data_IF_713123342221
#
_entry.id   IF_713123342221
#
_cell.length_a   1.000
_cell.length_b   1.000
_cell.length_c   1.000
_cell.angle_alpha   90.00
_cell.angle_beta   90.00
_cell.angle_gamma   90.00
#
_symmetry.space_group_name_H-M   'P 1'
#
loop_
_entity.id
_entity.type
_entity.pdbx_description
1 polymer ?
#
# COMPACT_ATOMS: atom_id res chain seq x y z
N UNK A 1 26.48 -1.16 -7.25
CA UNK A 1 25.49 -2.31 -6.99
C UNK A 1 23.84 -1.76 -6.07
N UNK A 2 22.95 -2.33 -7.04
CA UNK A 2 21.55 -1.51 -6.58
C UNK A 2 20.52 -1.56 -6.09
N UNK A 3 19.89 -1.07 -4.70
CA UNK A 3 19.75 -0.80 -3.64
C UNK A 3 17.88 -0.77 -4.16
N UNK A 4 17.47 -1.84 -4.95
CA UNK A 4 16.19 -1.17 -5.55
C UNK A 4 14.87 -2.48 -5.06
N UNK A 5 15.30 -3.47 -4.62
CA UNK A 5 14.48 -4.79 -4.55
C UNK A 5 14.21 -5.18 -3.05
N UNK A 6 14.18 -4.48 -1.83
CA UNK A 6 13.65 -4.94 -1.06
C UNK A 6 12.30 -4.27 -0.18
N UNK A 7 12.20 -2.73 -1.24
CA UNK A 7 11.38 -2.23 -0.08
C UNK A 7 10.04 -2.43 -1.11
N UNK A 8 9.85 -3.25 -2.29
CA UNK A 8 8.27 -4.11 -2.86
C UNK A 8 7.97 -4.72 -2.42
N UNK A 9 8.60 -5.90 -1.74
CA UNK A 9 8.11 -7.51 -0.69
C UNK A 9 7.50 -6.43 0.67
N UNK A 10 8.35 -5.62 1.34
CA UNK A 10 8.11 -4.97 2.80
C UNK A 10 6.21 -4.05 2.25
N UNK A 11 6.31 -3.46 1.51
CA UNK A 11 5.05 -2.45 1.35
C UNK A 11 3.84 -3.84 0.69
N UNK A 12 4.56 -4.80 0.42
CA UNK A 12 3.22 -5.86 -0.01
C UNK A 12 2.83 -6.63 1.26
N UNK A 13 3.92 -7.07 1.64
CA UNK A 13 3.09 -7.65 3.38
C UNK A 13 2.42 -6.41 4.58
N UNK A 14 2.72 -5.48 4.50
CA UNK A 14 1.87 -4.05 4.80
C UNK A 14 0.40 -3.89 4.52
N UNK A 15 0.20 -4.10 2.93
CA UNK A 15 -0.75 -3.95 2.68
C UNK A 15 -1.86 -5.32 2.49
N UNK A 16 -0.98 -6.37 3.15
CA UNK A 16 -1.94 -7.35 3.08
C UNK A 16 -2.33 -7.67 4.67
N UNK A 17 -1.26 -7.02 5.22
CA UNK A 17 -1.55 -7.16 6.90
C UNK A 17 -3.19 -6.09 7.18
N UNK A 18 -2.46 -4.92 6.78
CA UNK A 18 -3.54 -3.67 6.60
C UNK A 18 -4.99 -4.66 6.52
N UNK A 19 -5.01 -5.16 5.00
CA UNK A 19 -5.98 -5.68 4.20
C UNK A 19 -6.76 -6.58 5.17
N UNK A 20 -6.10 -7.26 6.24
CA UNK A 20 -6.43 -8.02 7.44
C UNK A 20 -6.06 -9.37 7.38
N UNK A 21 -4.97 -9.59 6.60
CA UNK A 21 -4.68 -11.21 6.24
C UNK A 21 -3.78 -11.62 7.23
N UNK A 22 -3.69 -12.42 7.52
CA UNK A 22 -2.61 -13.31 8.32
C UNK A 22 -1.35 -12.95 8.10
N UNK A 23 -0.42 -13.04 9.22
CA UNK A 23 0.95 -12.99 8.73
C UNK A 23 1.71 -14.24 8.24
N UNK A 24 1.02 -15.50 8.51
CA UNK A 24 1.14 -16.62 7.32
C UNK A 24 0.92 -16.21 6.35
N UNK A 25 0.09 -15.82 5.56
CA UNK A 25 -0.99 -16.05 4.65
C UNK A 25 -0.27 -14.66 3.65
N UNK A 26 0.68 -13.29 4.40
CA UNK A 26 1.47 -12.41 3.99
C UNK A 26 2.99 -13.12 3.73
N UNK A 27 3.14 -14.06 4.65
CA UNK A 27 4.45 -14.43 4.06
C UNK A 27 4.30 -15.29 3.00
N UNK A 28 3.63 -16.04 2.84
CA UNK A 28 3.67 -17.26 1.64
C UNK A 28 3.16 -16.19 0.57
N UNK A 29 2.09 -15.46 0.11
CA UNK A 29 1.84 -14.59 -0.58
C UNK A 29 2.91 -13.91 -1.28
N UNK A 30 4.10 -13.39 -0.28
CA UNK A 30 5.58 -12.67 -1.01
C UNK A 30 6.55 -13.48 -0.92
N UNK A 31 6.38 -14.70 -0.70
CA UNK A 31 7.79 -15.76 -0.42
C UNK A 31 8.78 -15.32 0.69
N UNK A 32 8.11 -14.80 1.71
CA UNK A 32 9.24 -14.57 2.77
C UNK A 32 8.55 -15.15 4.03
N UNK A 33 9.56 -15.69 5.45
CA UNK A 33 9.60 -15.90 6.28
C UNK A 33 8.29 -15.36 7.17
N UNK A 34 7.88 -16.16 7.66
CA UNK A 34 6.78 -15.39 9.13
C UNK A 34 7.60 -14.27 10.26
N UNK A 35 8.92 -15.35 10.17
CA UNK A 35 9.76 -14.34 11.21
C UNK A 35 10.16 -13.15 10.72
N UNK A 36 10.51 -12.40 9.53
CA UNK A 36 10.24 -11.49 8.44
C UNK A 36 9.37 -11.09 8.61
N UNK A 37 8.13 -11.16 8.15
CA UNK A 37 6.96 -10.27 8.41
C UNK A 37 6.34 -10.23 10.04
N UNK A 38 6.91 -10.69 10.77
CA UNK A 38 6.88 -10.77 12.46
C UNK A 38 7.61 -9.37 12.70
N UNK A 39 8.76 -9.57 12.60
CA UNK A 39 9.80 -7.96 12.17
C UNK A 39 9.27 -6.99 11.85
N UNK A 40 8.97 -7.13 10.68
CA UNK A 40 8.39 -5.87 9.61
C UNK A 40 6.93 -5.36 10.31
N UNK A 41 6.06 -6.14 10.24
CA UNK A 41 4.80 -5.61 11.41
C UNK A 41 5.37 -5.16 12.87
N UNK A 42 6.06 -5.46 13.41
CA UNK A 42 6.67 -4.93 14.50
C UNK A 42 7.30 -2.97 14.27
N UNK A 43 7.53 -3.30 13.49
CA UNK A 43 8.09 -1.80 12.51
C UNK A 43 7.26 -1.23 12.25
N UNK A 44 6.03 -1.54 11.53
CA UNK A 44 4.88 -1.24 11.32
C UNK A 44 3.79 -0.64 12.59
N UNK A 45 4.09 -0.98 13.92
CA UNK A 45 3.37 -0.88 15.01
C UNK A 45 4.24 0.46 16.16
N UNK A 46 5.77 0.42 15.27
CA UNK A 46 6.58 1.51 15.33
C UNK A 46 6.18 2.81 14.61
N UNK A 47 6.35 2.71 13.25
CA UNK A 47 6.11 3.79 12.91
C UNK A 47 4.01 4.44 12.90
N UNK A 48 3.90 5.04 13.49
CA UNK A 48 2.45 5.62 13.53
C UNK A 48 1.90 5.75 12.35
N UNK A 49 0.36 5.11 12.35
CA UNK A 49 -0.80 4.69 11.70
C UNK A 49 -0.59 6.08 10.55
N UNK A 50 -0.77 7.12 10.89
CA UNK A 50 -0.51 8.30 10.54
C UNK A 50 0.29 8.98 9.15
N UNK A 51 1.95 8.28 9.43
CA UNK A 51 2.90 8.11 8.67
C UNK A 51 2.90 6.83 7.57
N UNK A 52 2.60 5.78 7.93
CA UNK A 52 1.71 4.88 6.78
C UNK A 52 0.76 5.24 6.28
N UNK A 53 -0.20 6.30 6.80
CA UNK A 53 -1.17 6.14 5.92
C UNK A 53 -1.02 7.90 4.71
N UNK A 54 0.20 8.27 5.43
CA UNK A 54 0.17 9.63 4.48
C UNK A 54 1.53 9.22 3.74
N UNK A 55 2.66 8.00 3.52
CA UNK A 55 2.84 7.72 2.82
C UNK A 55 2.07 6.73 1.46
N UNK A 56 0.76 5.76 1.85
CA UNK A 56 0.12 5.45 0.64
C UNK A 56 -0.70 6.33 -0.11
N UNK A 57 -1.34 7.24 0.98
CA UNK A 57 -2.01 8.58 0.49
C UNK A 57 -0.64 8.63 -1.16
N UNK A 58 0.14 9.71 -0.48
CA UNK A 58 1.29 10.02 -1.47
C UNK A 58 1.28 9.42 -2.45
N UNK A 59 2.16 7.88 -2.01
CA UNK A 59 2.34 7.01 -3.64
C UNK A 59 1.05 6.55 -4.55
N UNK A 60 -0.56 6.64 -4.12
CA UNK A 60 -1.79 6.64 -4.88
C UNK A 60 -1.86 7.93 -5.53
N UNK A 61 -1.84 9.62 -4.78
CA UNK A 61 -1.95 10.91 -5.40
C UNK A 61 -0.57 10.68 -6.57
N UNK A 62 0.59 10.21 -6.64
CA UNK A 62 1.55 10.45 -7.38
C UNK A 62 1.25 9.54 -8.70
N UNK A 63 0.59 8.11 -8.41
CA UNK A 63 0.55 7.43 -9.18
C UNK A 63 -0.66 8.11 -10.12
N UNK A 64 -1.93 8.41 -9.24
CA UNK A 64 -2.58 9.20 -9.92
C UNK A 64 -2.20 10.48 -10.99
N UNK A 65 -1.19 11.09 -10.93
CA UNK A 65 -0.72 12.57 -11.20
C UNK A 65 0.06 12.20 -12.49
N UNK A 66 0.47 10.78 -12.41
CA UNK A 66 1.18 9.66 -13.71
C UNK A 66 0.44 9.31 -15.08
N UNK A 67 -1.00 8.82 -14.21
CA UNK A 67 -2.09 8.62 -14.59
C UNK A 67 -2.60 9.65 -15.77
N UNK A 68 -3.22 10.59 -15.23
CA UNK A 68 -3.85 11.92 -16.00
C UNK A 68 -2.41 12.64 -16.90
N UNK A 69 -1.19 12.62 -16.66
CA UNK A 69 -0.44 12.87 -17.50
C UNK A 69 0.03 12.24 -18.81
N UNK A 70 -0.51 10.77 -18.93
CA UNK A 70 0.00 10.00 -19.94
C UNK A 70 -1.58 9.89 -20.93
N UNK A 71 -1.29 10.38 -21.87
CA UNK A 71 -2.52 10.54 -23.02
C UNK A 71 -2.87 8.93 -23.82
N UNK A 72 -2.10 8.44 -23.16
CA UNK A 72 -2.48 6.61 -23.56
C UNK A 72 -3.46 6.17 -22.48
N UNK A 73 -3.57 6.78 -21.46
CA UNK A 73 -4.58 5.90 -19.99
C UNK A 73 -5.61 6.29 -20.73
N UNK A 74 -6.47 5.38 -20.79
CA UNK A 74 -7.95 5.83 -20.68
C UNK A 74 -9.06 6.18 -19.50
N UNK A 75 -9.53 7.24 -19.90
CA UNK A 75 -10.30 8.28 -18.86
C UNK A 75 -10.90 7.31 -17.69
N UNK A 76 -11.77 6.22 -18.35
CA UNK A 76 -11.76 5.06 -17.47
C UNK A 76 -11.42 4.22 -16.34
N UNK A 77 -10.30 4.24 -16.66
CA UNK A 77 -9.19 3.49 -16.13
C UNK A 77 -8.63 4.70 -14.93
N UNK A 78 -8.93 6.16 -15.23
CA UNK A 78 -8.11 6.94 -13.86
C UNK A 78 -9.67 7.01 -12.80
N UNK A 79 -10.74 6.52 -13.71
CA UNK A 79 -12.07 6.71 -12.56
C UNK A 79 -12.38 5.86 -11.86
N UNK A 80 -11.83 4.69 -12.13
CA UNK A 80 -12.11 3.43 -10.83
C UNK A 80 -11.02 3.23 -10.35
N UNK A 81 -9.53 3.75 -10.80
CA UNK A 81 -8.55 4.26 -9.54
C UNK A 81 -8.76 4.97 -8.69
N UNK A 82 -9.13 6.19 -9.05
CA UNK A 82 -9.87 7.25 -7.79
C UNK A 82 -11.27 6.47 -7.06
N UNK A 83 -11.86 5.46 -7.30
CA UNK A 83 -12.93 5.12 -6.67
C UNK A 83 -12.17 3.85 -5.81
N UNK A 84 -11.28 3.27 -6.05
CA UNK A 84 -10.13 2.54 -5.45
C UNK A 84 -9.71 3.25 -4.28
N UNK A 85 -8.93 4.40 -4.35
CA UNK A 85 -8.44 5.28 -3.50
C UNK A 85 -9.39 6.16 -2.99
N UNK A 86 -11.01 6.19 -3.08
CA UNK A 86 -11.89 6.63 -1.88
C UNK A 86 -12.10 5.77 -1.01
N UNK A 87 -12.23 3.76 -1.40
CA UNK A 87 -12.18 3.06 -0.82
C UNK A 87 -11.38 2.93 0.44
N UNK A 88 -9.96 3.05 -0.05
CA UNK A 88 -8.81 2.68 0.47
C UNK A 88 -8.98 3.66 1.70
N UNK A 89 -9.26 5.35 1.61
CA UNK A 89 -9.66 6.39 2.30
C UNK A 89 -10.34 5.78 3.67
N UNK A 90 -11.84 5.61 3.18
CA UNK A 90 -13.00 4.98 3.90
C UNK A 90 -12.26 3.92 4.95
N UNK A 91 -11.40 2.48 3.91
CA UNK A 91 -11.11 1.67 5.17
C UNK A 91 -10.23 1.99 6.11
N UNK A 92 -8.92 3.44 5.78
CA UNK A 92 -8.47 3.77 6.72
C UNK A 92 -8.77 4.57 7.45
N UNK A 93 -9.51 5.42 7.67
CA UNK A 93 -10.75 5.71 8.42
C UNK A 93 -10.73 7.65 8.51
N UNK A 94 -10.51 8.09 7.13
CA UNK A 94 -10.48 8.71 6.70
C UNK A 94 -11.20 9.69 5.77
N UNK A 95 -12.74 8.32 6.58
CA UNK A 95 -14.15 9.35 5.54
C UNK A 95 -14.91 10.51 6.93
N UNK A 96 -15.19 11.27 5.67
CA UNK A 96 -15.55 12.41 5.78
C UNK A 96 -16.47 12.13 6.81
N UNK A 97 -16.45 12.90 8.01
CA UNK A 97 -17.82 13.48 8.63
C UNK A 97 -18.26 14.44 8.52
#
# INVERSE_FOLDING_TARGET
MSRKCKTSEKEKVYALLLGGCTQKHAAETVGVTENTVSKWAKELKSETIEQTQKRILSGLCFKLLLMVQNPKTPPKTIVDFVKAIETTTNFLGYGVQ
#
